data_IF_964891057464
#
_entry.id   IF_964891057464
#
_cell.length_a   1.000
_cell.length_b   1.000
_cell.length_c   1.000
_cell.angle_alpha   90.00
_cell.angle_beta   90.00
_cell.angle_gamma   90.00
#
_symmetry.space_group_name_H-M   'P 1'
#
loop_
_entity.id
_entity.type
_entity.pdbx_description
1 polymer ?
#
# COMPACT_ATOMS: atom_id res chain seq x y z
N UNK A 1 -3.18 -17.60 7.28
CA UNK A 1 -2.51 -16.82 6.69
C UNK A 1 -2.85 -15.70 7.72
N UNK A 2 -1.56 -14.90 7.50
CA UNK A 2 -1.03 -13.61 8.09
C UNK A 2 -0.97 -12.26 7.57
N UNK A 3 -1.68 -11.39 7.92
CA UNK A 3 -1.52 -9.91 7.79
C UNK A 3 0.10 -9.91 7.07
N UNK A 4 0.01 -8.93 5.77
CA UNK A 4 1.28 -8.36 5.50
C UNK A 4 1.35 -6.99 5.51
N UNK A 5 1.90 -6.08 6.04
CA UNK A 5 2.24 -4.72 6.06
C UNK A 5 3.36 -4.14 4.86
N UNK A 6 3.13 -3.76 4.00
CA UNK A 6 3.72 -3.04 3.17
C UNK A 6 3.95 -1.35 3.43
N UNK A 7 5.59 -1.09 3.18
CA UNK A 7 5.36 0.01 2.55
C UNK A 7 7.56 0.74 3.27
N UNK A 8 7.42 1.73 4.07
CA UNK A 8 8.81 2.25 3.72
C UNK A 8 8.94 2.19 5.49
N UNK A 9 10.45 2.29 6.00
CA UNK A 9 10.89 2.56 7.30
C UNK A 9 10.07 3.52 8.26
N UNK A 10 11.33 4.77 7.54
CA UNK A 10 11.05 6.37 8.16
C UNK A 10 9.66 6.77 8.08
N UNK A 11 8.15 6.39 8.34
CA UNK A 11 7.27 6.80 7.25
C UNK A 11 6.46 7.21 9.05
N UNK A 12 5.91 8.64 9.11
CA UNK A 12 5.32 8.45 10.24
C UNK A 12 3.94 7.58 10.04
N UNK A 13 2.59 7.28 9.24
CA UNK A 13 1.92 6.50 8.77
C UNK A 13 2.19 5.15 8.92
N UNK A 14 3.10 4.86 8.64
CA UNK A 14 4.04 3.48 9.40
C UNK A 14 4.22 2.93 10.76
N UNK A 15 4.33 4.03 11.40
CA UNK A 15 4.81 4.04 12.94
C UNK A 15 3.62 3.80 13.86
N UNK A 16 2.58 4.72 13.16
CA UNK A 16 1.26 4.42 13.95
C UNK A 16 0.57 3.47 13.38
N UNK A 17 0.85 2.79 12.32
CA UNK A 17 0.27 1.26 12.06
C UNK A 17 0.83 0.75 12.86
N UNK A 18 2.20 0.64 12.77
CA UNK A 18 2.58 -0.51 13.50
C UNK A 18 2.26 -0.55 15.08
N UNK A 19 2.43 0.70 15.84
CA UNK A 19 2.31 0.65 16.86
C UNK A 19 0.39 0.51 17.02
N UNK A 20 -0.05 0.40 16.24
CA UNK A 20 -1.51 0.00 16.37
C UNK A 20 -2.12 -1.60 16.39
N UNK A 21 -1.41 -1.94 15.41
CA UNK A 21 -1.23 -3.49 15.38
C UNK A 21 -0.92 -4.05 16.88
N UNK A 22 0.45 -4.11 17.25
CA UNK A 22 1.05 -4.19 18.35
C UNK A 22 0.11 -3.93 19.50
N UNK A 23 -0.62 -3.21 20.21
CA UNK A 23 -1.43 -2.62 20.73
C UNK A 23 -2.51 -3.24 20.63
N UNK A 24 -2.86 -3.85 19.77
CA UNK A 24 -4.19 -4.84 19.71
C UNK A 24 -3.94 -6.34 19.05
N UNK A 25 -2.26 -6.52 19.56
CA UNK A 25 -2.58 -8.20 19.53
C UNK A 25 -2.37 -8.16 18.53
N UNK A 26 -2.02 -7.93 16.77
CA UNK A 26 -2.62 -8.15 15.67
C UNK A 26 -1.27 -8.89 15.14
N UNK A 27 -1.09 -10.19 14.59
CA UNK A 27 0.70 -10.64 14.12
C UNK A 27 0.29 -9.77 12.65
N UNK A 28 1.48 -9.96 12.87
CA UNK A 28 1.87 -9.16 10.63
C UNK A 28 3.26 -9.35 10.57
N UNK A 29 3.35 -9.34 8.92
CA UNK A 29 4.88 -9.22 8.75
C UNK A 29 5.01 -8.19 7.81
N UNK A 30 6.24 -7.45 7.68
CA UNK A 30 6.05 -6.20 7.38
C UNK A 30 7.35 -6.66 5.86
N UNK A 31 6.86 -5.90 4.67
CA UNK A 31 7.66 -5.78 3.71
C UNK A 31 8.07 -4.72 3.31
N UNK A 32 9.65 -4.00 3.39
CA UNK A 32 9.63 -2.66 2.99
C UNK A 32 10.28 -2.67 1.65
N UNK A 33 9.70 -2.04 1.52
CA UNK A 33 9.76 -1.44 -0.47
C UNK A 33 10.55 -1.10 -1.09
N UNK A 34 11.68 -0.43 -0.08
CA UNK A 34 13.43 -0.50 -0.11
C UNK A 34 14.01 -1.31 -0.93
N UNK A 35 14.01 -2.61 0.01
CA UNK A 35 14.25 -3.83 0.12
C UNK A 35 13.72 -4.64 -1.14
N UNK A 36 12.64 -4.85 -0.86
CA UNK A 36 11.28 -5.81 -1.71
C UNK A 36 10.80 -4.92 -2.91
N UNK A 37 11.07 -4.61 -3.82
CA UNK A 37 10.70 -3.42 -4.61
C UNK A 37 9.17 -4.52 -5.15
N UNK A 38 7.77 -3.98 -5.45
CA UNK A 38 7.25 -4.89 -5.79
C UNK A 38 6.90 -5.25 -7.20
N UNK A 39 6.77 -6.38 -7.77
CA UNK A 39 6.49 -6.47 -8.51
C UNK A 39 4.96 -5.88 -9.75
N UNK A 40 5.37 -6.37 -10.84
CA UNK A 40 4.02 -5.60 -11.74
C UNK A 40 2.31 -6.89 -11.62
N UNK A 41 2.87 -8.10 -11.31
CA UNK A 41 1.82 -8.84 -10.93
C UNK A 41 1.38 -8.03 -9.71
N UNK A 42 2.31 -8.14 -8.41
CA UNK A 42 1.78 -7.43 -7.31
C UNK A 42 1.20 -6.50 -7.23
N UNK A 43 1.37 -5.47 -8.18
CA UNK A 43 0.53 -4.34 -8.26
C UNK A 43 -0.34 -3.95 -8.70
N UNK A 44 -0.47 -5.14 -10.45
CA UNK A 44 -2.13 -5.30 -10.66
C UNK A 44 -2.99 -5.51 -9.93
N UNK A 45 -2.90 -7.04 -8.74
CA UNK A 45 -3.55 -7.51 -7.86
C UNK A 45 -4.11 -6.21 -7.10
N UNK A 46 -3.31 -5.14 -6.57
CA UNK A 46 -3.74 -4.03 -5.67
C UNK A 46 -4.55 -2.93 -6.26
N UNK A 47 -4.28 -2.68 -7.76
CA UNK A 47 -5.01 -1.99 -8.52
C UNK A 47 -6.80 -2.61 -8.61
N UNK A 48 -6.58 -4.23 -8.66
CA UNK A 48 -7.68 -4.59 -8.35
C UNK A 48 -8.56 -4.53 -6.90
N UNK A 49 -7.69 -4.72 -6.27
CA UNK A 49 -8.19 -5.09 -4.95
C UNK A 49 -8.69 -3.60 -4.33
N UNK A 50 -8.03 -2.39 -4.10
CA UNK A 50 -8.32 -1.10 -3.93
C UNK A 50 -8.66 0.08 -5.24
N UNK A 51 -8.00 -0.18 -6.07
CA UNK A 51 -8.16 0.79 -7.18
C UNK A 51 -7.46 1.79 -6.63
N UNK A 52 -7.91 3.00 -7.78
CA UNK A 52 -7.57 4.29 -7.33
C UNK A 52 -7.02 4.81 -5.70
N UNK A 53 -7.41 4.07 -4.90
CA UNK A 53 -7.15 4.31 -4.03
C UNK A 53 -5.27 4.12 -3.59
N UNK A 54 -4.98 3.30 -4.08
CA UNK A 54 -3.32 2.49 -4.37
C UNK A 54 -2.36 3.57 -3.92
N UNK A 55 -3.06 4.64 -5.09
CA UNK A 55 -1.96 6.18 -5.47
C UNK A 55 -2.29 7.26 -4.52
N UNK A 56 -1.33 7.47 -3.64
CA UNK A 56 -1.38 8.61 -3.09
C UNK A 56 -1.22 9.99 -4.13
N UNK A 57 -1.83 10.62 -4.92
CA UNK A 57 -2.09 11.65 -5.59
C UNK A 57 -1.21 13.28 -5.17
N UNK A 58 -1.69 13.44 -3.44
CA UNK A 58 -1.29 14.16 -3.05
C UNK A 58 0.45 14.33 -2.19
N UNK A 59 0.82 13.06 -2.98
CA UNK A 59 2.31 13.15 -2.14
C UNK A 59 3.32 13.51 -3.04
N UNK A 60 4.23 13.85 -2.89
CA UNK A 60 5.65 14.35 -3.35
C UNK A 60 5.83 13.53 -4.37
N UNK A 61 5.54 11.62 -4.66
CA UNK A 61 6.22 10.83 -5.81
C UNK A 61 5.50 10.76 -6.54
N UNK A 62 4.05 11.44 -6.69
CA UNK A 62 3.51 11.75 -7.62
C UNK A 62 3.39 13.17 -8.19
N UNK A 63 3.42 14.06 -7.34
CA UNK A 63 3.97 15.79 -7.93
C UNK A 63 5.30 15.87 -8.80
N UNK A 64 5.90 14.66 -8.37
CA UNK A 64 7.48 14.38 -9.03
C UNK A 64 7.51 13.54 -10.82
N UNK A 65 6.20 13.15 -11.25
CA UNK A 65 5.74 12.29 -12.42
C UNK A 65 5.86 13.59 -13.58
N UNK A 66 6.68 13.00 -14.78
CA UNK A 66 6.19 13.45 -15.80
C UNK A 66 4.97 14.44 -16.55
N UNK A 67 4.55 15.18 -16.72
CA UNK A 67 3.26 14.89 -17.62
C UNK A 67 2.67 14.34 -18.29
N UNK A 68 3.48 13.67 -19.09
CA UNK A 68 3.08 12.60 -19.98
C UNK A 68 2.48 11.84 -19.14
N UNK A 69 3.01 11.02 -18.00
CA UNK A 69 2.85 9.98 -17.63
C UNK A 69 1.39 10.54 -16.46
N UNK A 70 1.67 11.90 -16.08
CA UNK A 70 0.16 11.95 -15.41
C UNK A 70 -1.07 12.39 -16.10
N UNK A 71 -0.88 12.43 -17.46
CA UNK A 71 -2.10 12.64 -18.66
C UNK A 71 -2.00 11.40 -18.51
N UNK A 72 -1.33 9.77 -18.73
CA UNK A 72 -2.08 9.33 -19.47
C UNK A 72 -1.96 7.77 -18.01
N UNK A 73 -2.03 8.79 -16.84
CA UNK A 73 -1.84 7.54 -15.34
C UNK A 73 -3.23 6.09 -15.47
N UNK A 74 -3.19 5.58 -16.46
CA UNK A 74 -4.30 4.51 -15.91
C UNK A 74 -2.89 3.09 -17.40
N UNK A 75 -3.66 1.95 -17.01
CA UNK A 75 -3.67 0.57 -17.84
C UNK A 75 -2.07 0.38 -17.24
N UNK A 76 -1.16 -0.40 -18.38
CA UNK A 76 -0.15 -0.62 -17.74
C UNK A 76 1.31 0.57 -17.90
N UNK A 77 0.66 2.07 -17.58
CA UNK A 77 1.44 3.24 -17.83
C UNK A 77 1.71 3.51 -15.95
N UNK A 78 0.23 3.59 -15.61
CA UNK A 78 0.75 3.42 -14.06
C UNK A 78 0.88 2.43 -13.44
N UNK A 79 1.03 0.93 -13.82
CA UNK A 79 1.86 0.10 -13.26
C UNK A 79 3.00 -0.08 -13.04
N UNK A 80 3.38 0.06 -14.32
CA UNK A 80 4.63 0.64 -14.46
C UNK A 80 5.58 1.52 -13.52
N UNK A 81 4.50 2.83 -13.09
CA UNK A 81 4.89 3.85 -12.71
C UNK A 81 4.96 3.53 -11.02
N UNK A 82 4.18 3.10 -11.13
CA UNK A 82 4.25 2.65 -9.64
C UNK A 82 5.44 1.22 -9.08
N UNK A 83 5.54 0.32 -9.84
CA UNK A 83 6.30 -0.18 -10.23
C UNK A 83 8.03 0.42 -10.06
N UNK A 84 8.43 0.96 -10.62
CA UNK A 84 9.48 2.01 -11.08
C UNK A 84 9.75 2.87 -9.79
N UNK A 85 8.82 3.77 -8.98
CA UNK A 85 8.64 4.23 -7.81
C UNK A 85 7.26 3.86 -7.06
N UNK A 86 7.71 3.25 -5.99
CA UNK A 86 6.62 2.42 -5.07
C UNK A 86 6.66 2.93 -3.87
N UNK A 87 7.02 4.55 -3.59
CA UNK A 87 6.82 5.54 -3.22
C UNK A 87 5.54 5.92 -3.54
N UNK A 88 4.92 5.89 -4.98
CA UNK A 88 3.23 6.56 -5.09
C UNK A 88 2.81 5.76 -4.29
N UNK A 89 3.06 4.43 -3.96
CA UNK A 89 1.87 3.69 -3.05
C UNK A 89 1.57 4.67 -1.75
N UNK A 90 0.48 4.77 -1.36
CA UNK A 90 -0.55 4.86 -0.06
C UNK A 90 -0.36 4.10 0.90
N UNK A 91 0.60 4.79 1.94
CA UNK A 91 1.30 3.64 3.00
C UNK A 91 -0.01 4.03 4.06
N UNK A 92 -0.59 2.68 5.17
CA UNK A 92 0.86 1.44 5.02
C UNK A 92 -0.51 0.68 3.36
N UNK A 93 0.04 -0.47 3.10
CA UNK A 93 -0.86 -0.99 2.35
C UNK A 93 -1.01 -2.45 3.13
N UNK A 94 -2.09 -2.72 3.42
CA UNK A 94 -2.14 -3.60 4.14
C UNK A 94 -2.94 -5.22 3.55
N UNK A 95 -2.50 -6.15 3.27
CA UNK A 95 -2.97 -7.60 2.61
C UNK A 95 -3.33 -8.64 3.48
N UNK A 96 -4.37 -9.38 3.34
CA UNK A 96 -4.46 -10.32 4.05
C UNK A 96 -5.28 -11.64 3.00
N UNK A 97 -4.87 -12.38 2.35
CA UNK A 97 -5.57 -12.89 1.49
C UNK A 97 -5.96 -12.17 0.37
N UNK A 98 -7.75 -11.84 0.34
CA UNK A 98 -8.40 -11.01 -0.77
C UNK A 98 -8.54 -10.14 0.07
N UNK A 99 -8.47 -9.71 1.32
CA UNK A 99 -8.62 -8.41 1.90
C UNK A 99 -7.05 -7.37 2.00
N UNK A 100 -7.98 -6.14 1.61
CA UNK A 100 -6.54 -5.22 1.20
C UNK A 100 -7.27 -4.03 1.77
N UNK A 101 -6.22 -2.90 2.44
CA UNK A 101 -6.61 -1.34 2.28
C UNK A 101 -5.50 -0.91 2.40
N UNK A 102 -5.42 0.48 2.09
CA UNK A 102 -4.41 1.42 2.10
C UNK A 102 -4.64 2.62 3.08
N UNK A 103 -3.46 3.35 3.91
CA UNK A 103 -3.96 4.79 4.47
C UNK A 103 -4.13 3.88 5.96
N UNK A 104 -3.47 4.95 6.49
CA UNK A 104 -3.96 4.68 8.04
C UNK A 104 -5.23 5.46 9.12
N UNK A 105 -5.90 3.89 8.68
CA UNK A 105 -7.21 4.23 8.98
C UNK A 105 -7.71 2.96 9.88
N UNK A 106 -7.26 3.04 11.40
CA UNK A 106 -7.73 1.36 12.41
C UNK A 106 -9.34 1.41 12.27
N UNK A 107 -10.21 2.54 12.11
CA UNK A 107 -11.87 1.90 12.27
C UNK A 107 -12.37 1.42 11.12
N UNK A 108 -11.51 1.37 9.89
CA UNK A 108 -11.68 0.67 8.67
C UNK A 108 -11.48 -0.67 8.43
N UNK A 109 -9.99 -0.49 9.40
CA UNK A 109 -9.21 -1.87 9.49
C UNK A 109 -10.00 -3.27 10.12
N UNK A 110 -10.92 -2.54 11.20
CA UNK A 110 -11.60 -3.51 12.06
C UNK A 110 -13.00 -4.00 11.10
N UNK A 111 -13.22 -3.24 10.24
CA UNK A 111 -14.94 -3.89 9.22
C UNK A 111 -14.24 -4.80 8.12
N UNK A 112 -13.13 -4.27 7.78
CA UNK A 112 -12.59 -5.48 6.62
C UNK A 112 -12.89 -6.46 7.07
N UNK A 113 -13.59 -7.95 6.52
CA UNK A 113 -13.88 -8.56 7.13
C UNK A 113 -12.45 -9.62 6.76
N UNK A 114 -11.68 -10.29 7.41
CA UNK A 114 -10.68 -11.12 7.38
C UNK A 114 -8.88 -10.66 7.14
N UNK A 115 -8.97 -8.86 7.36
CA UNK A 115 -8.09 -8.21 7.13
C UNK A 115 -7.19 -8.51 8.73
N UNK A 116 -7.72 -8.50 9.52
CA UNK A 116 -6.46 -9.06 11.14
C UNK A 116 -6.59 -9.52 11.32
N UNK A 117 -7.34 -11.21 10.41
CA UNK A 117 -7.47 -12.57 11.22
C UNK A 117 -5.82 -12.80 11.19
N UNK A 118 -5.09 -13.41 12.09
CA UNK A 118 -4.09 -14.71 12.02
C UNK A 118 -4.20 -15.50 11.37
#
# INVERSE_FOLDING_TARGET
>A
MALIVYGIKNCDSMKKAFQWLEANGVPYDFVDFKKDPPSVDAVEAWLEGVGDALVNIRGPSYRQLSDDVKNQFTGQTRVQAIVDKPTLIKRPLMVNGDAMTVGFNPDQWTTIPNLLKA
#
